data_IF_923998574187
#
_entry.id   IF_923998574187
#
_cell.length_a   1.000
_cell.length_b   1.000
_cell.length_c   1.000
_cell.angle_alpha   90.00
_cell.angle_beta   90.00
_cell.angle_gamma   90.00
#
_symmetry.space_group_name_H-M   'P 1'
#
loop_
_entity.id
_entity.type
_entity.pdbx_description
1 polymer ?
#
# COMPACT_ATOMS: atom_id res chain seq x y z
N UNK A 1 -6.80 4.21 27.10
CA UNK A 1 -7.08 4.35 26.01
C UNK A 1 -8.28 3.58 25.73
N UNK A 2 -9.31 4.27 25.50
CA UNK A 2 -10.99 3.66 25.36
C UNK A 2 -10.60 2.46 24.51
N UNK A 3 -10.00 2.61 23.43
CA UNK A 3 -9.99 1.58 22.19
C UNK A 3 -9.57 0.44 22.51
N UNK A 4 -8.65 -0.07 23.64
CA UNK A 4 -8.34 -1.58 24.09
C UNK A 4 -9.36 -1.77 24.96
N UNK A 5 -10.47 -0.88 25.44
CA UNK A 5 -11.40 -1.48 26.74
C UNK A 5 -12.95 -1.57 25.51
N UNK A 6 -12.71 -1.41 24.09
CA UNK A 6 -13.77 -1.98 23.60
C UNK A 6 -13.42 -2.87 23.24
N UNK A 7 -14.50 -3.94 22.67
CA UNK A 7 -14.79 -5.21 22.32
C UNK A 7 -13.99 -5.12 20.56
N UNK A 8 -13.02 -6.27 20.34
CA UNK A 8 -12.28 -6.52 19.26
C UNK A 8 -13.37 -6.86 17.71
N UNK A 9 -14.62 -7.43 18.58
CA UNK A 9 -15.35 -7.81 17.40
C UNK A 9 -16.74 -7.08 17.45
N UNK A 10 -17.57 -7.05 17.03
CA UNK A 10 -19.22 -6.71 17.44
C UNK A 10 -19.84 -7.73 18.13
N UNK A 11 -20.60 -7.67 18.79
CA UNK A 11 -21.76 -8.96 19.93
C UNK A 11 -22.30 -9.68 18.63
N UNK A 12 -22.79 -8.94 17.56
CA UNK A 12 -24.02 -9.55 16.59
C UNK A 12 -23.21 -10.71 15.82
N UNK A 13 -21.85 -10.17 15.55
CA UNK A 13 -21.37 -11.00 14.91
C UNK A 13 -19.63 -11.17 14.96
N UNK A 14 -18.95 -12.21 15.13
CA UNK A 14 -17.67 -12.04 15.35
C UNK A 14 -16.59 -11.67 14.35
N UNK A 15 -16.91 -11.64 13.02
CA UNK A 15 -16.39 -11.17 11.79
C UNK A 15 -16.19 -10.09 11.65
N UNK A 16 -17.20 -9.16 12.16
CA UNK A 16 -17.15 -7.80 11.87
C UNK A 16 -15.97 -7.02 13.25
N UNK A 17 -14.80 -6.37 12.48
CA UNK A 17 -13.83 -6.37 13.61
C UNK A 17 -13.42 -4.48 14.15
N UNK A 18 -13.59 -4.63 14.95
CA UNK A 18 -13.27 -3.26 15.52
C UNK A 18 -11.82 -3.03 14.95
N UNK A 19 -12.24 -0.94 14.30
CA UNK A 19 -11.10 -0.28 13.75
C UNK A 19 -10.91 0.93 13.98
N UNK A 20 -10.12 1.82 13.72
CA UNK A 20 -10.05 2.98 13.69
C UNK A 20 -9.88 3.67 12.31
N UNK A 21 -10.98 4.03 11.45
CA UNK A 21 -10.94 4.79 10.43
C UNK A 21 -11.25 6.31 10.30
N UNK A 22 -10.13 7.14 9.81
CA UNK A 22 -10.20 8.34 9.58
C UNK A 22 -10.99 9.41 10.99
N UNK A 23 -10.13 8.95 11.75
CA UNK A 23 -10.83 9.60 13.55
C UNK A 23 -11.69 8.80 13.78
N UNK A 24 -12.81 7.95 13.11
CA UNK A 24 -13.77 7.30 13.72
C UNK A 24 -13.58 5.70 14.31
N UNK A 25 -13.99 5.12 15.56
CA UNK A 25 -14.06 3.70 15.76
C UNK A 25 -15.57 3.29 15.08
N UNK A 26 -14.92 2.05 14.37
CA UNK A 26 -16.41 1.19 13.83
C UNK A 26 -15.78 0.13 14.13
N UNK A 27 -17.31 -0.62 13.59
CA UNK A 27 -17.19 -2.13 13.84
C UNK A 27 -17.17 -2.55 11.77
N UNK A 28 -16.72 -2.98 11.35
CA UNK A 28 -16.93 -3.18 10.23
C UNK A 28 -16.35 -4.46 9.20
N UNK A 29 -17.02 -4.68 8.18
CA UNK A 29 -16.47 -5.62 7.13
C UNK A 29 -15.41 -4.84 5.98
N UNK A 30 -14.89 -5.60 5.79
CA UNK A 30 -13.58 -5.27 5.00
C UNK A 30 -13.79 -6.08 3.36
N UNK A 31 -13.40 -5.74 2.56
CA UNK A 31 -13.84 -5.58 1.26
C UNK A 31 -12.48 -4.77 0.06
N UNK A 32 -12.15 -5.57 -1.22
CA UNK A 32 -11.26 -5.22 -2.05
C UNK A 32 -11.99 -4.78 -3.06
N UNK A 33 -11.95 -3.83 -4.01
CA UNK A 33 -12.71 -4.02 -5.27
C UNK A 33 -11.45 -3.61 -6.43
N UNK A 34 -11.47 -4.33 -7.60
CA UNK A 34 -10.49 -3.90 -8.63
C UNK A 34 -11.52 -3.40 -9.76
N UNK A 35 -11.37 -2.18 -10.12
CA UNK A 35 -12.16 -1.71 -11.46
C UNK A 35 -11.02 -1.35 -12.55
N UNK A 36 -11.21 -1.36 -13.85
CA UNK A 36 -10.56 -1.09 -15.10
C UNK A 36 -10.80 0.58 -14.98
N UNK A 37 -10.21 1.05 -15.87
CA UNK A 37 -9.86 2.82 -16.33
C UNK A 37 -11.06 3.26 -16.64
N UNK A 38 -12.12 2.77 -16.48
CA UNK A 38 -13.38 3.31 -17.38
C UNK A 38 -14.44 3.39 -16.06
N UNK A 39 -14.08 2.54 -14.64
CA UNK A 39 -14.56 2.30 -13.70
C UNK A 39 -15.73 1.24 -13.37
N UNK A 40 -15.24 0.21 -14.72
CA UNK A 40 -16.49 -1.50 -14.68
C UNK A 40 -15.79 -1.89 -13.42
N UNK A 41 -16.75 -2.28 -12.44
CA UNK A 41 -15.85 -3.21 -11.48
C UNK A 41 -15.68 -4.64 -12.52
N UNK A 42 -14.44 -5.23 -11.59
CA UNK A 42 -14.34 -6.29 -12.27
C UNK A 42 -13.79 -7.30 -11.31
N UNK A 43 -13.40 -7.44 -10.20
CA UNK A 43 -13.73 -8.21 -8.60
C UNK A 43 -13.61 -7.80 -7.60
N UNK A 44 -15.02 -8.04 -6.43
CA UNK A 44 -14.84 -7.97 -5.26
C UNK A 44 -14.41 -9.08 -4.78
N UNK A 45 -13.63 -8.53 -3.77
CA UNK A 45 -13.03 -9.70 -2.97
C UNK A 45 -13.16 -9.22 -0.94
N UNK A 46 -13.91 -10.38 -0.67
CA UNK A 46 -14.17 -9.85 1.08
C UNK A 46 -12.96 -10.31 1.78
N UNK A 47 -12.08 -9.44 2.58
CA UNK A 47 -10.80 -9.65 3.66
C UNK A 47 -11.50 -10.47 4.94
N UNK A 48 -12.26 -11.61 4.76
CA UNK A 48 -12.76 -12.04 6.09
C UNK A 48 -12.39 -13.41 6.33
N UNK A 49 -12.22 -14.10 6.84
CA UNK A 49 -11.70 -15.41 7.38
C UNK A 49 -11.56 -16.61 6.59
N UNK A 50 -12.08 -16.77 5.60
CA UNK A 50 -12.15 -17.99 4.52
C UNK A 50 -10.97 -17.46 3.44
N UNK A 51 -10.98 -15.65 3.35
CA UNK A 51 -9.92 -15.01 2.43
C UNK A 51 -8.21 -15.44 3.29
N UNK A 52 -8.33 -14.90 4.28
CA UNK A 52 -6.98 -15.18 5.41
C UNK A 52 -6.79 -16.87 4.96
N UNK A 53 -8.21 -17.72 5.85
CA UNK A 53 -7.28 -19.27 5.47
C UNK A 53 -6.94 -19.34 4.39
N UNK A 54 -7.12 -18.97 2.99
CA UNK A 54 -6.94 -19.30 1.56
C UNK A 54 -4.87 -18.44 1.53
N UNK A 55 -5.02 -17.45 2.21
CA UNK A 55 -3.84 -16.79 1.95
C UNK A 55 -2.55 -16.20 3.28
N UNK A 56 -2.24 -17.74 3.92
CA UNK A 56 -1.76 -17.94 5.40
C UNK A 56 -0.23 -17.63 5.42
N UNK A 57 -0.20 -16.81 4.28
CA UNK A 57 1.04 -16.09 3.54
C UNK A 57 1.55 -15.09 4.07
N UNK A 58 -0.13 -14.36 4.25
CA UNK A 58 -0.58 -13.13 4.78
C UNK A 58 0.05 -13.24 6.12
N UNK A 59 0.80 -12.35 6.89
CA UNK A 59 1.28 -11.68 7.96
C UNK A 59 -0.20 -10.35 8.45
N UNK A 60 -0.89 -11.35 9.17
CA UNK A 60 -2.21 -10.52 9.82
C UNK A 60 -1.21 -9.74 11.14
N UNK A 61 -1.82 -8.58 10.98
CA UNK A 61 -1.28 -7.83 12.19
C UNK A 61 -1.69 -7.70 13.65
N UNK A 62 -1.08 -8.37 14.49
CA UNK A 62 -2.22 -9.00 15.86
C UNK A 62 -2.85 -7.85 15.82
N UNK A 63 -4.10 -7.69 16.38
CA UNK A 63 -4.88 -6.06 17.14
C UNK A 63 -3.76 -5.56 18.16
N UNK A 64 -3.36 -4.62 18.05
CA UNK A 64 -2.84 -4.11 19.15
C UNK A 64 -3.75 -2.87 20.17
N UNK A 65 -3.57 -2.51 21.28
CA UNK A 65 -4.23 -1.57 22.13
C UNK A 65 -4.59 0.08 21.20
N UNK A 66 -3.84 0.29 20.32
CA UNK A 66 -3.05 1.63 19.25
C UNK A 66 -4.06 1.20 18.29
N UNK A 67 -5.03 2.66 18.40
CA UNK A 67 -5.79 2.96 17.42
C UNK A 67 -4.71 2.91 15.65
N UNK A 68 -3.90 2.95 16.08
CA UNK A 68 -3.02 3.99 14.56
C UNK A 68 -1.97 2.68 14.14
N UNK A 69 -1.86 1.72 14.61
CA UNK A 69 -1.15 0.39 14.92
C UNK A 69 -2.25 -1.11 14.48
N UNK A 70 -3.24 -0.42 14.89
CA UNK A 70 -4.80 -1.59 14.69
C UNK A 70 -5.29 -1.89 13.65
N UNK A 71 -4.56 -1.96 12.26
CA UNK A 71 -5.20 -1.82 11.02
C UNK A 71 -5.62 -3.52 10.96
N UNK A 72 -6.61 -3.79 10.28
CA UNK A 72 -6.78 -5.74 10.07
C UNK A 72 -6.07 -5.66 9.07
N UNK A 73 -6.47 -6.24 8.04
CA UNK A 73 -5.71 -6.59 6.93
C UNK A 73 -4.89 -5.04 5.84
N UNK A 74 -4.08 -4.54 5.97
CA UNK A 74 -3.92 -3.42 5.33
C UNK A 74 -3.92 -3.78 4.09
N UNK A 75 -4.17 -2.57 3.21
CA UNK A 75 -4.89 -2.53 1.73
C UNK A 75 -3.83 -3.29 0.83
N UNK A 76 -1.89 -2.55 1.09
CA UNK A 76 -0.57 -2.54 0.90
C UNK A 76 -0.35 -4.49 1.08
N UNK A 77 -0.88 -5.09 2.23
CA UNK A 77 -0.57 -6.56 2.72
C UNK A 77 -1.55 -7.42 1.84
N UNK A 78 -3.02 -6.68 1.22
CA UNK A 78 -3.95 -7.23 0.53
C UNK A 78 -3.81 -7.76 -0.89
N UNK A 79 -2.80 -6.88 -1.28
CA UNK A 79 -2.60 -6.26 -2.81
C UNK A 79 -2.49 -7.40 -3.40
N UNK A 80 -1.25 -8.16 -3.35
CA UNK A 80 -1.02 -9.29 -3.58
C UNK A 80 -2.08 -10.45 -3.88
N UNK A 81 -2.24 -10.89 -3.16
CA UNK A 81 -3.55 -11.62 -2.74
C UNK A 81 -4.44 -11.57 -3.76
N UNK A 82 -5.07 -10.36 -3.23
CA UNK A 82 -6.18 -9.97 -4.47
C UNK A 82 -5.98 -9.97 -5.90
N UNK A 83 -4.57 -9.28 -6.03
CA UNK A 83 -4.15 -9.84 -7.56
C UNK A 83 -4.11 -10.81 -8.04
N UNK A 84 -3.27 -12.02 -7.26
CA UNK A 84 -3.24 -13.40 -7.46
C UNK A 84 -4.54 -13.92 -7.70
N UNK A 85 -5.57 -13.94 -6.92
CA UNK A 85 -6.77 -14.48 -7.15
C UNK A 85 -7.45 -13.56 -7.97
N UNK A 86 -7.74 -12.86 -8.92
CA UNK A 86 -8.15 -12.05 -10.08
C UNK A 86 -7.08 -12.65 -10.89
N UNK A 87 -6.35 -12.81 -10.84
CA UNK A 87 -5.50 -13.31 -12.23
C UNK A 87 -5.54 -15.16 -12.35
N UNK A 88 -5.59 -15.63 -10.94
CA UNK A 88 -6.34 -16.78 -11.42
C UNK A 88 -7.42 -17.58 -12.03
N UNK A 89 -8.48 -16.42 -11.96
CA UNK A 89 -9.75 -16.26 -12.48
C UNK A 89 -9.53 -15.85 -13.63
N UNK A 90 -9.08 -15.21 -13.99
CA UNK A 90 -9.19 -14.23 -15.53
C UNK A 90 -7.45 -14.35 -15.84
N UNK A 91 -7.13 -15.66 -16.52
CA UNK A 91 -5.66 -15.55 -16.68
C UNK A 91 -5.16 -15.01 -18.18
N UNK A 92 -6.26 -14.76 -19.19
CA UNK A 92 -6.28 -14.00 -19.98
C UNK A 92 -5.86 -12.58 -20.00
N UNK A 93 -6.43 -12.26 -18.91
CA UNK A 93 -6.71 -10.69 -18.78
C UNK A 93 -5.01 -9.94 -17.93
N UNK A 94 -4.45 -9.28 -19.42
CA UNK A 94 -3.29 -8.69 -19.43
C UNK A 94 -3.66 -6.91 -19.06
N UNK A 95 -2.94 -6.85 -18.41
CA UNK A 95 -3.57 -5.29 -17.85
C UNK A 95 -2.04 -4.03 -17.88
N UNK A 96 -1.99 -3.30 -18.62
CA UNK A 96 -1.14 -2.28 -19.16
C UNK A 96 -0.92 -1.41 -17.35
N UNK A 97 -1.36 -0.78 -17.20
CA UNK A 97 -1.16 0.20 -15.92
C UNK A 97 -1.99 -0.24 -15.04
N UNK A 98 -1.06 -0.28 -13.86
CA UNK A 98 -1.80 -0.59 -12.41
C UNK A 98 -1.59 1.20 -11.75
N UNK A 99 -3.27 1.33 -11.12
CA UNK A 99 -3.22 2.65 -10.51
C UNK A 99 -3.34 2.47 -9.06
N UNK A 100 -2.54 3.33 -8.11
CA UNK A 100 -2.98 2.87 -6.45
C UNK A 100 -2.65 4.13 -5.56
N UNK A 101 -3.12 4.63 -4.84
CA UNK A 101 -2.90 5.40 -4.23
C UNK A 101 -1.37 5.29 -3.33
N UNK A 102 -0.90 6.24 -2.07
CA UNK A 102 0.63 6.44 -1.55
C UNK A 102 0.43 5.20 -1.00
N UNK A 103 -0.70 4.34 -0.37
CA UNK A 103 -0.49 3.50 0.73
C UNK A 103 0.43 2.02 0.03
N UNK A 104 0.21 1.96 -1.34
CA UNK A 104 0.80 0.96 -1.90
C UNK A 104 2.25 1.24 -1.80
N UNK A 105 2.65 2.89 -1.93
CA UNK A 105 4.62 3.19 -2.13
C UNK A 105 5.48 2.06 -1.29
N UNK A 106 5.36 0.96 -1.31
CA UNK A 106 6.96 0.36 -0.92
C UNK A 106 7.34 0.10 -1.95
N UNK A 107 8.98 -0.55 -1.64
CA UNK A 107 10.12 -1.09 -2.02
C UNK A 107 9.40 -2.67 -2.72
N UNK A 108 8.72 -3.20 -1.60
CA UNK A 108 8.05 -4.34 -2.26
C UNK A 108 6.48 -5.00 -3.56
N UNK A 109 5.76 -3.52 -3.31
CA UNK A 109 5.33 -3.36 -4.37
C UNK A 109 5.73 -3.64 -6.08
N UNK A 110 6.95 -2.71 -6.34
CA UNK A 110 7.14 -2.49 -7.74
C UNK A 110 7.84 -3.42 -8.49
N UNK A 111 8.70 -4.40 -8.31
CA UNK A 111 8.87 -6.10 -8.24
C UNK A 111 7.57 -6.83 -8.15
N UNK A 112 6.65 -6.91 -7.45
CA UNK A 112 5.49 -7.55 -7.55
C UNK A 112 4.64 -7.02 -8.70
N UNK A 113 4.63 -5.73 -8.74
CA UNK A 113 2.94 -5.41 -9.74
C UNK A 113 4.04 -5.44 -11.15
N UNK A 114 5.55 -4.79 -11.44
CA UNK A 114 6.26 -4.91 -12.73
C UNK A 114 7.10 -6.43 -13.06
N UNK A 115 7.03 -6.70 -12.35
CA UNK A 115 8.12 -8.46 -12.00
C UNK A 115 7.20 -9.99 -12.06
N UNK A 116 6.41 -9.75 -11.49
CA UNK A 116 5.22 -10.79 -11.12
C UNK A 116 4.27 -11.16 -12.33
N UNK A 117 3.20 -9.81 -11.76
CA UNK A 117 2.00 -9.32 -12.81
C UNK A 117 2.16 -8.84 -13.66
N UNK A 118 3.11 -8.71 -14.33
CA UNK A 118 3.68 -7.98 -15.93
C UNK A 118 3.09 -6.80 -16.33
N UNK A 119 2.52 -5.91 -15.08
CA UNK A 119 1.94 -4.45 -15.49
C UNK A 119 2.87 -3.53 -16.43
N UNK A 120 2.95 -2.73 -17.32
CA UNK A 120 4.21 -2.33 -17.63
C UNK A 120 4.66 -0.67 -16.92
N UNK A 121 3.38 -0.40 -16.22
CA UNK A 121 3.10 1.16 -15.45
C UNK A 121 2.65 0.90 -14.00
N UNK A 122 3.81 1.26 -12.85
CA UNK A 122 2.74 1.35 -11.82
C UNK A 122 2.78 2.62 -11.68
N UNK A 123 1.53 3.32 -11.46
CA UNK A 123 1.25 4.84 -11.61
C UNK A 123 0.66 5.06 -9.29
N UNK A 124 2.02 5.25 -8.78
CA UNK A 124 1.42 5.29 -7.21
C UNK A 124 2.32 6.43 -6.96
N UNK A 125 1.73 7.71 -6.24
CA UNK A 125 2.54 8.59 -5.79
C UNK A 125 3.06 7.74 -4.76
N UNK A 126 4.38 9.13 -4.24
CA UNK A 126 5.69 9.08 -3.20
C UNK A 126 4.57 8.96 -1.83
N UNK A 127 4.74 8.01 -0.52
CA UNK A 127 4.01 8.48 0.49
C UNK A 127 5.13 9.13 1.25
N UNK A 128 4.78 10.42 1.68
CA UNK A 128 5.64 11.91 2.23
C UNK A 128 5.91 11.33 3.95
N UNK A 129 4.86 10.24 4.15
CA UNK A 129 5.15 9.51 5.71
C UNK A 129 6.30 8.94 5.40
N UNK A 130 6.77 8.25 4.72
CA UNK A 130 8.41 7.81 4.65
C UNK A 130 9.50 8.61 4.03
N UNK A 131 9.00 9.60 4.08
CA UNK A 131 10.03 10.91 3.97
C UNK A 131 9.95 11.85 5.11
N UNK A 132 11.89 11.89 5.68
CA UNK A 132 12.03 12.86 6.56
C UNK A 132 12.35 14.30 6.09
N UNK A 133 11.91 15.27 5.73
CA UNK A 133 11.71 16.18 5.25
C UNK A 133 13.36 17.11 6.05
N UNK A 134 13.65 16.96 7.15
CA UNK A 134 14.29 17.30 8.16
C UNK A 134 15.93 17.04 7.48
N UNK A 135 15.66 15.79 6.94
CA UNK A 135 16.86 15.34 6.78
C UNK A 135 17.40 15.59 5.40
N UNK A 136 18.74 16.05 5.05
CA UNK A 136 19.08 16.43 3.58
C UNK A 136 18.87 15.08 2.55
N UNK A 137 18.88 15.81 1.22
CA UNK A 137 19.09 14.25 0.45
C UNK A 137 20.33 13.66 0.28
N UNK A 138 20.39 12.10 0.32
CA UNK A 138 21.74 11.47 -0.09
C UNK A 138 22.40 11.20 -1.30
N UNK A 139 23.55 12.11 -1.41
CA UNK A 139 24.45 12.19 -2.93
C UNK A 139 25.03 10.55 -2.94
N UNK A 140 25.31 10.09 -4.71
CA UNK A 140 26.17 9.21 -4.80
C UNK A 140 27.48 9.65 -5.58
N UNK A 141 28.12 8.86 -5.38
CA UNK A 141 29.42 8.74 -6.60
C UNK A 141 29.06 7.95 -7.36
N UNK A 142 29.86 8.06 -8.52
CA UNK A 142 29.70 7.44 -9.81
C UNK A 142 29.78 5.75 -9.43
N UNK A 143 30.51 5.11 -8.62
CA UNK A 143 29.75 4.21 -8.17
C UNK A 143 28.74 3.54 -7.59
N UNK A 144 27.75 4.32 -7.43
CA UNK A 144 26.65 4.32 -6.58
C UNK A 144 27.10 4.12 -5.48
N UNK A 145 27.88 4.77 -4.46
CA UNK A 145 28.44 4.69 -3.26
C UNK A 145 27.60 6.24 -2.63
N UNK A 146 26.71 5.82 -1.57
CA UNK A 146 26.25 6.78 -0.59
C UNK A 146 27.36 7.49 -0.08
N UNK A 147 27.26 9.01 -0.27
CA UNK A 147 28.32 10.22 0.03
C UNK A 147 27.62 10.49 1.51
N UNK A 148 29.03 11.11 2.38
CA UNK A 148 28.35 11.95 3.63
C UNK A 148 27.72 13.16 2.89
N UNK A 149 27.06 13.90 3.60
CA UNK A 149 26.33 14.44 3.34
C UNK A 149 27.13 16.15 3.43
N UNK A 150 27.61 15.99 4.89
CA UNK A 150 28.83 17.38 4.96
C UNK A 150 29.91 17.26 4.35
N UNK A 151 30.51 16.11 4.10
CA UNK A 151 32.04 16.11 3.01
C UNK A 151 31.74 14.95 1.56
N UNK A 152 31.01 15.63 0.67
CA UNK A 152 30.81 15.03 -0.28
C UNK A 152 31.78 13.75 -1.34
N UNK A 153 33.23 14.22 -0.73
CA UNK A 153 34.26 13.56 -1.40
C UNK A 153 34.53 12.16 -0.36
N UNK A 154 33.47 11.74 0.44
CA UNK A 154 33.93 10.62 1.51
C UNK A 154 32.64 9.82 1.23
N UNK A 155 32.54 8.35 0.98
CA UNK A 155 31.48 7.40 0.87
C UNK A 155 31.37 7.05 2.55
N UNK A 156 29.93 6.94 2.32
CA UNK A 156 29.64 6.45 3.81
C UNK A 156 29.91 4.97 3.55
N UNK A 157 30.26 4.23 5.04
CA UNK A 157 30.96 2.54 5.36
C UNK A 157 29.72 1.98 5.18
N UNK A 158 29.91 0.80 4.61
CA UNK A 158 29.07 -0.72 4.03
C UNK A 158 28.95 -0.99 5.70
N UNK A 159 27.73 -1.88 5.88
CA UNK A 159 27.22 -2.48 7.26
C UNK A 159 26.66 -3.43 7.08
N UNK A 160 26.14 -3.76 5.72
CA UNK A 160 25.57 -4.62 5.70
C UNK A 160 24.08 -5.15 4.91
N UNK A 161 23.47 -6.40 4.78
CA UNK A 161 22.11 -6.66 4.82
C UNK A 161 21.11 -6.59 5.64
N UNK A 162 20.11 -5.84 5.61
CA UNK A 162 19.34 -5.68 6.79
C UNK A 162 17.97 -6.55 5.98
N UNK A 163 17.59 -7.46 6.65
CA UNK A 163 16.41 -8.53 6.39
C UNK A 163 15.31 -8.40 7.17
N UNK A 164 14.48 -7.57 7.74
CA UNK A 164 13.81 -7.43 8.90
C UNK A 164 12.16 -8.06 8.40
N UNK A 165 11.68 -8.98 9.31
CA UNK A 165 10.36 -9.20 8.99
C UNK A 165 9.25 -8.37 8.48
N UNK A 166 8.24 -8.41 7.11
CA UNK A 166 7.50 -7.47 6.50
C UNK A 166 7.83 -6.03 6.36
N UNK A 167 9.34 -6.54 5.76
CA UNK A 167 10.30 -4.88 5.08
C UNK A 167 10.89 -5.88 4.17
N UNK A 168 11.22 -4.83 2.45
CA UNK A 168 11.94 -5.11 2.02
C UNK A 168 13.62 -5.27 2.11
N UNK A 169 14.06 -6.44 1.73
CA UNK A 169 16.06 -6.77 1.53
C UNK A 169 16.10 -4.77 1.39
N UNK A 170 17.28 -4.67 2.06
CA UNK A 170 18.13 -3.13 2.01
C UNK A 170 19.36 -3.39 2.43
N UNK A 171 20.43 -2.84 1.71
CA UNK A 171 21.57 -2.57 2.41
C UNK A 171 21.80 -1.34 3.19
N UNK A 172 22.26 -1.72 4.40
CA UNK A 172 22.35 -0.79 5.43
C UNK A 172 24.14 -0.05 5.55
N UNK A 173 23.84 1.32 4.88
CA UNK A 173 25.04 2.25 5.18
C UNK A 173 25.20 3.18 6.44
N UNK A 174 26.56 3.69 6.55
CA UNK A 174 26.76 4.19 7.91
C UNK A 174 27.46 5.76 8.01
N UNK A 175 28.20 6.09 9.33
CA UNK A 175 28.90 7.38 8.23
C UNK A 175 29.97 6.91 8.41
N UNK A 176 30.93 7.50 7.56
CA UNK A 176 32.53 7.55 7.54
C UNK A 176 32.85 7.60 8.92
N UNK A 177 32.92 8.36 9.62
CA UNK A 177 32.89 8.84 11.32
C UNK A 177 32.56 7.42 11.95
N UNK A 178 31.78 6.62 11.97
CA UNK A 178 31.15 5.88 12.95
C UNK A 178 32.47 5.03 13.28
N UNK A 179 32.61 4.61 14.89
CA UNK A 179 33.26 3.47 15.22
C UNK A 179 32.53 2.57 16.09
N UNK A 180 33.09 1.33 16.91
CA UNK A 180 32.88 0.94 17.51
C UNK A 180 33.34 1.06 19.15
N UNK A 181 32.94 1.93 20.13
CA UNK A 181 33.54 2.11 21.47
C UNK A 181 32.59 1.08 22.66
N UNK A 182 33.44 0.27 23.07
CA UNK A 182 32.68 -0.19 24.37
C UNK A 182 31.31 -0.69 23.88
N UNK A 183 31.52 -1.34 22.88
CA UNK A 183 30.39 -1.83 21.85
C UNK A 183 29.17 -1.39 21.60
N UNK A 184 28.92 -0.20 21.53
CA UNK A 184 28.66 1.28 21.04
C UNK A 184 28.89 1.66 19.49
N UNK A 185 28.29 2.48 18.69
CA UNK A 185 28.70 2.84 17.65
C UNK A 185 28.58 4.38 18.26
N UNK A 186 29.62 4.80 17.90
CA UNK A 186 29.26 6.16 18.22
C UNK A 186 30.42 6.75 17.29
N UNK A 187 29.69 7.90 16.44
CA UNK A 187 30.53 9.01 15.67
C UNK A 187 31.38 10.08 16.16
N UNK A 188 32.79 10.25 15.62
CA UNK A 188 33.31 11.53 15.87
C UNK A 188 33.04 12.30 14.83
N UNK A 189 32.08 12.53 14.60
CA UNK A 189 31.62 13.58 13.68
C UNK A 189 31.07 14.84 14.75
N UNK A 190 32.09 16.09 14.79
CA UNK A 190 31.58 17.39 15.83
C UNK A 190 29.78 17.44 15.97
N UNK A 191 29.08 17.25 14.98
CA UNK A 191 27.70 18.12 14.39
C UNK A 191 27.28 16.87 13.73
N UNK A 192 26.53 15.50 14.57
CA UNK A 192 25.92 14.43 13.50
C UNK A 192 24.76 14.99 12.77
N UNK A 193 24.65 14.72 11.52
CA UNK A 193 23.93 14.82 10.29
C UNK A 193 22.30 14.61 10.63
N UNK A 194 22.01 14.00 11.74
CA UNK A 194 20.69 13.60 12.21
C UNK A 194 20.66 13.75 13.96
N UNK A 195 21.53 14.23 14.26
CA UNK A 195 21.37 14.63 15.94
C UNK A 195 22.08 13.10 16.66
N UNK A 196 22.08 12.10 15.87
CA UNK A 196 22.34 10.47 16.75
C UNK A 196 23.71 10.16 16.84
N UNK A 197 24.18 9.43 18.27
CA UNK A 197 25.29 8.95 18.61
C UNK A 197 25.90 8.19 17.53
N UNK A 198 25.84 7.66 16.68
CA UNK A 198 25.90 6.75 15.69
C UNK A 198 25.88 7.13 13.93
N UNK A 199 25.92 8.65 14.24
CA UNK A 199 25.51 9.31 12.53
C UNK A 199 24.94 8.79 11.91
N UNK A 200 24.66 9.65 10.54
CA UNK A 200 23.58 9.18 9.61
C UNK A 200 23.38 7.48 9.15
N UNK A 201 22.35 7.29 8.98
CA UNK A 201 22.45 5.89 8.28
C UNK A 201 21.47 6.16 7.58
N UNK A 202 21.75 5.14 6.25
CA UNK A 202 20.42 5.53 4.76
C UNK A 202 21.05 4.23 4.62
N UNK A 203 20.09 3.70 3.51
CA UNK A 203 19.74 2.35 2.98
C UNK A 203 19.40 2.96 1.62
N UNK A 204 20.03 1.38 0.84
CA UNK A 204 19.79 0.91 -0.61
C UNK A 204 19.13 -0.29 -0.73
N UNK A 205 18.12 -0.23 -1.72
CA UNK A 205 17.56 -1.42 -1.84
C UNK A 205 17.57 -1.67 -3.45
N UNK A 206 17.62 -2.59 -3.81
CA UNK A 206 17.48 -3.47 -5.23
C UNK A 206 16.39 -2.95 -5.78
N UNK A 207 15.09 -2.81 -5.12
CA UNK A 207 13.91 -2.45 -6.14
C UNK A 207 13.43 -0.97 -5.94
N UNK A 208 14.96 -0.21 -5.95
CA UNK A 208 14.87 1.27 -5.48
C UNK A 208 14.64 1.84 -7.08
N UNK A 209 15.05 1.57 -8.19
CA UNK A 209 15.06 1.61 -9.40
C UNK A 209 13.61 1.70 -10.23
N UNK A 210 13.07 0.57 -9.87
CA UNK A 210 11.72 0.06 -9.88
C UNK A 210 10.74 1.05 -9.43
N UNK A 211 11.23 1.61 -7.84
CA UNK A 211 10.21 2.81 -7.54
C UNK A 211 9.81 3.73 -8.13
N UNK A 212 11.41 4.21 -8.01
CA UNK A 212 11.45 5.13 -9.16
C UNK A 212 11.06 5.37 -10.57
N UNK A 213 11.60 4.62 -11.16
CA UNK A 213 11.24 4.41 -12.53
C UNK A 213 10.06 3.52 -13.23
N UNK A 214 8.67 3.72 -12.19
CA UNK A 214 7.62 2.51 -12.25
C UNK A 214 7.46 2.02 -13.98
N UNK A 215 8.01 2.67 -15.01
CA UNK A 215 7.84 2.55 -16.39
C UNK A 215 6.88 3.80 -16.57
N UNK A 216 7.18 4.57 -16.02
CA UNK A 216 6.59 6.15 -16.40
C UNK A 216 7.07 7.43 -15.58
N UNK A 217 7.50 7.99 -15.80
CA UNK A 217 7.77 9.40 -15.48
C UNK A 217 7.15 10.29 -14.31
N UNK A 218 7.73 10.33 -13.04
CA UNK A 218 6.68 10.76 -12.37
C UNK A 218 6.67 12.30 -12.65
N UNK A 219 4.93 13.34 -12.69
CA UNK A 219 5.15 14.60 -12.73
C UNK A 219 5.39 14.90 -14.37
N UNK A 220 5.46 14.02 -14.95
CA UNK A 220 5.47 14.09 -16.38
C UNK A 220 3.74 14.38 -16.79
N UNK A 221 3.34 15.23 -17.75
CA UNK A 221 2.36 15.28 -18.11
C UNK A 221 1.23 13.95 -18.18
N UNK A 222 1.83 12.92 -19.25
CA UNK A 222 1.32 11.81 -19.09
C UNK A 222 1.39 11.25 -17.42
N UNK A 223 1.98 11.16 -16.74
CA UNK A 223 1.77 10.49 -15.54
C UNK A 223 0.13 11.71 -14.83
N UNK A 224 0.61 12.55 -14.76
CA UNK A 224 -0.13 13.57 -13.89
C UNK A 224 -1.72 12.90 -15.27
N UNK A 225 -1.90 13.37 -16.63
CA UNK A 225 -2.98 12.69 -17.16
C UNK A 225 -4.00 11.27 -16.68
N UNK A 226 -3.17 10.55 -16.71
CA UNK A 226 -3.63 9.09 -16.53
C UNK A 226 -3.67 9.01 -15.15
N UNK A 227 -2.91 9.53 -13.74
CA UNK A 227 -3.25 9.13 -13.00
C UNK A 227 -4.19 9.79 -12.22
N UNK A 228 -4.90 10.51 -12.80
CA UNK A 228 -6.68 11.51 -12.72
C UNK A 228 -7.94 10.37 -12.96
N UNK A 229 -7.54 9.29 -13.52
CA UNK A 229 -8.19 7.70 -13.42
C UNK A 229 -8.35 6.91 -12.59
N UNK A 230 -7.37 7.33 -11.57
CA UNK A 230 -7.82 6.82 -10.36
C UNK A 230 -9.07 6.91 -9.58
N UNK A 231 -9.50 8.46 -9.48
CA UNK A 231 -10.80 9.12 -9.07
C UNK A 231 -11.68 8.20 -9.68
N UNK A 232 -12.04 7.39 -10.41
CA UNK A 232 -13.30 6.67 -10.96
C UNK A 232 -13.04 5.55 -10.00
N UNK A 233 -11.99 4.26 -9.42
CA UNK A 233 -12.40 3.70 -8.12
C UNK A 233 -12.90 4.56 -7.24
N UNK A 234 -12.59 5.62 -6.46
CA UNK A 234 -13.07 6.17 -5.81
C UNK A 234 -14.67 6.79 -5.73
N UNK A 235 -15.03 7.00 -7.26
CA UNK A 235 -16.46 7.48 -7.39
C UNK A 235 -17.74 5.81 -7.76
N UNK A 236 -16.57 4.64 -7.60
CA UNK A 236 -17.23 3.55 -7.69
C UNK A 236 -18.14 3.37 -5.99
N UNK A 237 -16.47 3.28 -5.68
CA UNK A 237 -16.19 2.70 -4.00
C UNK A 237 -17.49 3.99 -3.91
N UNK A 238 -18.06 5.02 -3.56
CA UNK A 238 -18.97 6.22 -3.39
C UNK A 238 -20.50 5.71 -3.84
N UNK A 239 -20.43 4.72 -5.20
CA UNK A 239 -21.70 4.74 -5.36
C UNK A 239 -22.38 3.00 -5.13
N UNK A 240 -21.22 2.36 -4.95
CA UNK A 240 -21.39 0.80 -3.74
C UNK A 240 -21.91 1.55 -2.13
N UNK A 241 -21.36 2.74 -1.69
CA UNK A 241 -21.89 2.96 -0.71
C UNK A 241 -23.45 3.53 -0.16
N UNK A 242 -23.36 4.72 -1.29
CA UNK A 242 -24.96 5.55 -1.18
C UNK A 242 -25.82 5.28 -2.28
N UNK A 243 -25.71 5.38 -3.55
CA UNK A 243 -26.97 4.49 -3.99
C UNK A 243 -27.43 3.14 -4.43
N UNK A 244 -26.30 2.42 -4.07
CA UNK A 244 -26.07 1.24 -3.66
C UNK A 244 -26.88 0.37 -2.44
N UNK A 245 -26.70 1.84 -1.22
CA UNK A 245 -26.75 1.52 -0.36
C UNK A 245 -26.09 0.69 0.67
N UNK A 246 -24.92 0.16 0.27
CA UNK A 246 -23.69 -0.93 0.89
C UNK A 246 -23.18 -0.41 2.36
N UNK A 247 -23.44 1.49 2.08
CA UNK A 247 -22.66 2.11 3.30
C UNK A 247 -23.60 2.00 4.67
N UNK A 248 -24.60 2.05 4.73
CA UNK A 248 -25.72 2.11 5.63
C UNK A 248 -26.97 1.18 6.13
N UNK A 249 -26.20 -0.49 5.79
CA UNK A 249 -26.48 -1.54 6.01
C UNK A 249 -27.36 -2.03 7.28
N UNK A 250 -28.52 -2.05 7.24
CA UNK A 250 -29.41 -2.39 8.37
C UNK A 250 -29.73 -4.14 8.46
N UNK A 251 -29.14 -5.14 7.51
CA UNK A 251 -28.67 -6.27 8.11
C UNK A 251 -27.38 -6.42 8.75
N UNK A 252 -27.60 -7.54 9.30
CA UNK A 252 -26.58 -7.94 10.36
C UNK A 252 -25.57 -9.51 10.09
N UNK A 253 -26.39 -10.37 8.89
CA UNK A 253 -26.47 -11.35 8.47
C UNK A 253 -25.21 -11.19 7.17
N UNK A 254 -24.13 -12.20 7.58
CA UNK A 254 -22.80 -11.47 6.77
C UNK A 254 -23.16 -11.99 5.51
N UNK A 255 -23.70 -13.53 5.24
CA UNK A 255 -24.07 -13.87 3.65
C UNK A 255 -24.86 -13.17 3.38
N UNK A 256 -25.87 -12.34 3.88
CA UNK A 256 -27.02 -11.34 3.07
C UNK A 256 -25.92 -10.20 2.60
N UNK A 257 -24.60 -9.02 3.23
CA UNK A 257 -24.31 -8.34 3.30
C UNK A 257 -23.39 -8.59 2.05
N UNK A 258 -22.66 -9.86 2.21
CA UNK A 258 -21.94 -10.48 0.96
C UNK A 258 -22.78 -10.46 -0.36
N UNK A 259 -23.90 -10.90 -0.75
CA UNK A 259 -25.17 -10.95 -1.59
C UNK A 259 -25.13 -9.67 -2.11
N UNK A 260 -25.57 -8.90 -1.08
CA UNK A 260 -26.03 -7.30 -1.56
C UNK A 260 -24.82 -6.96 -2.04
N UNK A 261 -23.62 -6.81 -1.74
CA UNK A 261 -22.55 -5.92 -2.14
C UNK A 261 -22.02 -7.12 -4.06
N UNK A 262 -22.36 -8.06 -4.07
CA UNK A 262 -22.36 -8.75 -5.46
C UNK A 262 -23.54 -8.26 -6.75
N UNK A 263 -24.72 -8.46 -5.50
CA UNK A 263 -25.68 -7.45 -6.38
C UNK A 263 -25.58 -6.42 -6.71
N UNK A 264 -25.04 -5.54 -5.91
CA UNK A 264 -24.78 -3.89 -6.52
C UNK A 264 -23.93 -4.11 -7.36
N UNK A 265 -22.50 -4.74 -7.57
CA UNK A 265 -21.58 -5.20 -8.36
C UNK A 265 -22.07 -5.74 -9.48
N UNK A 266 -23.20 -6.35 -9.87
CA UNK A 266 -23.89 -6.66 -11.09
C UNK A 266 -24.55 -5.72 -11.65
N UNK A 267 -25.10 -5.37 -10.95
CA UNK A 267 -25.98 -3.95 -11.28
C UNK A 267 -25.57 -2.76 -11.72
N UNK A 268 -23.96 -2.62 -11.40
CA UNK A 268 -23.54 -1.35 -12.09
C UNK A 268 -23.08 -1.90 -13.32
N UNK A 269 -22.44 -3.20 -13.87
CA UNK A 269 -22.39 -4.21 -15.02
C UNK A 269 -23.63 -3.81 -16.04
N UNK A 270 -24.85 -4.18 -15.46
CA UNK A 270 -26.00 -3.85 -16.38
C UNK A 270 -26.18 -2.06 -16.92
N UNK A 271 -26.04 -1.48 -15.76
CA UNK A 271 -26.12 -0.08 -16.09
C UNK A 271 -24.92 0.62 -17.03
N UNK A 272 -23.57 -0.30 -17.40
CA UNK A 272 -22.76 -0.15 -18.38
C UNK A 272 -23.49 -0.64 -19.84
N UNK A 273 -24.09 -1.62 -19.60
CA UNK A 273 -24.46 -2.32 -20.92
C UNK A 273 -26.20 -1.32 -21.56
N UNK A 274 -26.52 -1.23 -20.43
CA UNK A 274 -27.84 0.31 -21.11
C UNK A 274 -27.02 1.24 -21.51
N UNK A 275 -26.25 1.09 -21.02
CA UNK A 275 -25.56 3.11 -21.36
C UNK A 275 -25.42 2.73 -22.87
N UNK A 276 -24.78 1.74 -22.94
CA UNK A 276 -24.26 1.58 -24.42
C UNK A 276 -25.63 1.28 -25.34
N UNK A 277 -26.80 0.52 -25.11
CA UNK A 277 -28.07 0.22 -25.82
C UNK A 277 -28.20 1.56 -26.00
N UNK A 278 -28.19 2.40 -25.43
CA UNK A 278 -29.63 3.84 -25.53
C UNK A 278 -28.34 5.07 -26.05
N UNK A 279 -27.01 4.77 -26.08
CA UNK A 279 -25.66 5.32 -26.72
C UNK A 279 -25.61 6.68 -25.95
N UNK A 280 -25.66 6.43 -24.50
CA UNK A 280 -25.75 7.55 -23.49
C UNK A 280 -24.54 7.09 -22.53
N UNK A 281 -23.00 7.05 -23.48
CA UNK A 281 -21.63 6.74 -22.55
C UNK A 281 -20.85 7.68 -21.44
N UNK A 282 -21.68 9.02 -21.32
CA UNK A 282 -21.03 9.64 -20.25
C UNK A 282 -21.44 9.24 -19.17
#
# INVERSE_FOLDING_TARGET
MAYGLMPSCASANEEIKQLYINGYFCYVYKFGIITNGLGIPRNITFLDNDFKQKHPEMQIDKKSDSPDEDKSISDSKSLKPVLTDFFNLHPDFKPHTFLGDSIFDTYATYPLLLGDFKFKRALIPLNSRNSNPDIPEIKYDVNGWPLCFKDPSVTMKPFGWTREAGRSDRFKWRCPLVKRINGKWITSCENPCNGKPCGRITYTSPAQDQRMYPGAIRGSEEWISDYKIRVVVEKNIQYLKEPMACGKLKTRDNQTIKADLYIAGITQLITVILADKIHEHK
#
